data_IF_273513578755
#
_entry.id   IF_273513578755
#
_cell.length_a   1.000
_cell.length_b   1.000
_cell.length_c   1.000
_cell.angle_alpha   90.00
_cell.angle_beta   90.00
_cell.angle_gamma   90.00
#
_symmetry.space_group_name_H-M   'P 1'
#
loop_
_entity.id
_entity.type
_entity.pdbx_description
1 polymer ?
#
# COMPACT_ATOMS: atom_id res chain seq x y z
N UNK A 1 0.08 28.24 37.54
CA UNK A 1 -0.33 27.41 36.81
C UNK A 1 -0.75 26.97 35.40
N UNK A 2 -0.43 26.22 35.00
CA UNK A 2 -0.37 26.19 33.45
C UNK A 2 -1.81 25.74 33.36
N UNK A 3 -3.08 25.78 33.95
CA UNK A 3 -4.27 25.46 33.99
C UNK A 3 -4.68 25.36 32.69
N UNK A 4 -4.84 26.23 31.91
CA UNK A 4 -4.97 26.47 30.53
C UNK A 4 -5.13 25.04 29.75
N UNK A 5 -3.96 24.42 30.27
CA UNK A 5 -3.68 23.09 29.67
C UNK A 5 -4.81 22.16 29.98
N UNK A 6 -5.10 22.23 31.23
CA UNK A 6 -6.54 20.94 31.71
C UNK A 6 -7.62 21.05 31.27
N UNK A 7 -7.83 21.86 29.73
CA UNK A 7 -9.17 22.09 29.49
C UNK A 7 -8.98 21.47 28.54
N UNK A 8 -9.83 20.19 28.07
CA UNK A 8 -9.59 19.17 26.87
C UNK A 8 -9.96 19.56 25.50
N UNK A 9 -9.18 19.92 24.62
CA UNK A 9 -9.83 20.44 23.29
C UNK A 9 -10.69 19.71 23.22
N UNK A 10 -11.89 20.03 22.36
CA UNK A 10 -12.42 18.72 21.54
C UNK A 10 -11.23 17.77 20.66
N UNK A 11 -11.72 16.89 20.06
CA UNK A 11 -10.95 16.28 18.98
C UNK A 11 -11.05 16.66 17.65
N UNK A 12 -10.21 17.25 16.71
CA UNK A 12 -10.48 17.87 15.34
C UNK A 12 -10.63 17.02 14.93
N UNK A 13 -12.04 17.61 14.33
CA UNK A 13 -12.61 16.60 13.22
C UNK A 13 -12.13 16.23 12.07
N UNK A 14 -12.15 15.29 11.53
CA UNK A 14 -11.77 15.35 9.95
C UNK A 14 -12.28 15.55 9.26
N UNK A 15 -11.70 16.35 8.32
CA UNK A 15 -12.75 16.96 7.12
C UNK A 15 -13.49 15.60 6.39
N UNK A 16 -14.55 16.41 5.56
CA UNK A 16 -14.84 15.09 4.92
C UNK A 16 -13.93 14.25 3.98
N UNK A 17 -13.39 14.96 3.51
CA UNK A 17 -12.29 14.06 2.46
C UNK A 17 -11.36 13.16 3.44
N UNK A 18 -10.80 13.44 4.20
CA UNK A 18 -10.05 12.84 5.36
C UNK A 18 -11.06 11.47 6.00
N UNK A 19 -12.03 11.92 6.14
CA UNK A 19 -13.26 11.10 6.86
C UNK A 19 -13.01 9.84 5.43
N UNK A 20 -13.62 10.18 4.56
CA UNK A 20 -13.63 9.42 3.21
C UNK A 20 -12.60 8.50 2.97
N UNK A 21 -11.59 9.36 3.11
CA UNK A 21 -10.13 8.50 2.45
C UNK A 21 -9.80 7.21 3.85
N UNK A 22 -9.96 7.67 5.36
CA UNK A 22 -9.94 7.01 6.42
C UNK A 22 -10.60 5.45 6.24
N UNK A 23 -12.31 5.63 5.83
CA UNK A 23 -13.15 4.71 5.57
C UNK A 23 -12.95 3.62 4.61
N UNK A 24 -12.43 4.51 3.46
CA UNK A 24 -12.13 3.60 2.14
C UNK A 24 -10.96 2.55 2.24
N UNK A 25 -10.11 2.86 3.07
CA UNK A 25 -8.54 2.36 3.67
C UNK A 25 -9.02 1.23 4.63
N UNK A 26 -10.18 1.22 5.54
CA UNK A 26 -10.66 1.14 6.72
C UNK A 26 -11.41 -0.25 5.96
N UNK A 27 -12.23 -0.05 4.85
CA UNK A 27 -12.86 -1.01 4.55
C UNK A 27 -12.15 -1.96 3.47
N UNK A 28 -11.41 -1.38 2.99
CA UNK A 28 -10.32 -2.82 2.15
C UNK A 28 -9.58 -3.17 2.99
N UNK A 29 -9.32 -2.63 4.30
CA UNK A 29 -8.04 -3.51 5.07
C UNK A 29 -9.44 -4.72 5.71
N UNK A 30 -10.62 -4.32 6.43
CA UNK A 30 -11.92 -5.21 6.67
C UNK A 30 -12.03 -6.25 5.68
N UNK A 31 -11.86 -5.99 4.47
CA UNK A 31 -12.15 -6.88 3.30
C UNK A 31 -11.28 -7.78 3.16
N UNK A 32 -9.29 -7.47 3.26
CA UNK A 32 -8.48 -8.23 3.11
C UNK A 32 -8.40 -9.01 4.26
N UNK A 33 -8.60 -8.92 5.66
CA UNK A 33 -8.59 -9.32 6.72
C UNK A 33 -9.67 -10.27 6.20
N UNK A 34 -11.05 -10.56 5.96
CA UNK A 34 -11.77 -11.48 6.06
C UNK A 34 -11.54 -12.61 4.68
N UNK A 35 -10.97 -12.11 3.79
CA UNK A 35 -10.57 -13.17 2.57
C UNK A 35 -9.00 -13.86 3.05
N UNK A 36 -8.22 -12.86 3.46
CA UNK A 36 -6.85 -14.32 3.83
C UNK A 36 -7.45 -15.03 4.85
N UNK A 37 -7.95 -14.52 5.83
CA UNK A 37 -8.51 -15.37 7.22
C UNK A 37 -9.14 -16.76 6.96
N UNK A 38 -10.36 -16.27 6.21
CA UNK A 38 -11.03 -17.33 5.79
C UNK A 38 -10.04 -18.60 4.70
N UNK A 39 -9.53 -17.59 3.86
CA UNK A 39 -8.73 -18.93 3.08
C UNK A 39 -7.29 -19.60 4.14
N UNK A 40 -6.83 -19.07 5.36
CA UNK A 40 -5.77 -19.71 5.27
C UNK A 40 -6.74 -20.92 6.96
N UNK A 41 -7.65 -20.18 7.16
CA UNK A 41 -8.91 -21.28 7.80
C UNK A 41 -8.82 -22.70 7.15
N UNK A 42 -9.48 -22.58 6.16
CA UNK A 42 -9.52 -23.45 5.50
C UNK A 42 -9.03 -24.68 4.71
N UNK A 43 -7.60 -24.22 4.40
CA UNK A 43 -6.47 -24.62 4.29
C UNK A 43 -5.35 -25.42 4.54
N UNK A 44 -5.70 -24.45 5.94
CA UNK A 44 -4.76 -25.17 7.04
C UNK A 44 -5.98 -26.27 8.29
N UNK A 45 -7.31 -25.91 8.35
CA UNK A 45 -8.22 -26.61 9.30
C UNK A 45 -7.75 -26.58 10.61
N UNK A 46 -6.97 -25.46 11.05
CA UNK A 46 -6.41 -25.02 12.52
C UNK A 46 -6.83 -23.54 13.00
N UNK A 47 -6.76 -23.88 14.30
CA UNK A 47 -7.23 -22.08 14.83
C UNK A 47 -6.25 -21.46 15.27
N UNK A 48 -6.21 -20.71 14.31
CA UNK A 48 -4.75 -19.28 14.55
C UNK A 48 -4.91 -18.88 16.00
N UNK A 49 -5.40 -19.03 16.88
CA UNK A 49 -5.39 -18.93 18.26
C UNK A 49 -4.80 -20.17 18.79
N UNK A 50 -4.51 -21.09 18.39
CA UNK A 50 -3.90 -22.08 19.31
C UNK A 50 -2.55 -22.37 18.70
N UNK A 51 -2.23 -21.44 17.54
CA UNK A 51 -0.68 -21.64 17.18
C UNK A 51 0.06 -21.24 18.29
N UNK A 52 1.27 -22.23 18.28
CA UNK A 52 2.25 -21.54 18.95
C UNK A 52 3.35 -20.34 18.67
N UNK A 53 3.26 -19.78 20.24
CA UNK A 53 4.32 -18.41 19.62
C UNK A 53 5.26 -18.31 19.08
N UNK A 54 6.05 -19.43 18.89
CA UNK A 54 7.39 -19.87 18.35
C UNK A 54 6.94 -19.83 16.80
N UNK A 55 6.11 -20.57 16.55
CA UNK A 55 5.16 -20.68 14.88
C UNK A 55 4.83 -19.19 14.46
N UNK A 56 4.12 -18.08 15.35
CA UNK A 56 3.30 -16.88 15.12
C UNK A 56 4.67 -15.64 15.04
N UNK A 57 5.78 -15.61 15.77
CA UNK A 57 6.70 -15.37 15.50
C UNK A 57 7.35 -15.45 14.23
N UNK A 58 7.39 -16.59 13.98
CA UNK A 58 8.21 -16.88 12.48
C UNK A 58 7.42 -16.18 11.42
N UNK A 59 5.85 -16.34 11.45
CA UNK A 59 4.97 -16.11 10.36
C UNK A 59 5.27 -14.40 10.40
N UNK A 60 5.45 -13.44 11.53
CA UNK A 60 5.79 -12.20 11.52
C UNK A 60 6.91 -12.10 11.21
N UNK A 61 7.90 -12.67 10.85
CA UNK A 61 9.79 -12.43 10.41
C UNK A 61 9.46 -12.28 8.70
N UNK A 62 8.73 -13.95 8.67
CA UNK A 62 8.48 -13.96 7.13
C UNK A 62 7.57 -12.80 6.17
N UNK A 63 6.82 -12.51 6.60
CA UNK A 63 5.79 -11.30 6.32
C UNK A 63 6.51 -10.27 6.53
N UNK A 64 7.33 -9.71 6.82
CA UNK A 64 8.37 -8.71 7.57
C UNK A 64 9.57 -8.60 5.96
N UNK A 65 9.75 -9.78 5.79
CA UNK A 65 10.69 -9.78 5.03
C UNK A 65 10.15 -9.60 3.82
N UNK A 66 8.82 -10.25 3.41
CA UNK A 66 8.37 -10.42 2.19
C UNK A 66 7.90 -8.95 1.63
N UNK A 67 6.90 -8.24 2.58
CA UNK A 67 6.50 -6.78 2.93
C UNK A 67 7.95 -6.00 2.17
N UNK A 68 9.01 -6.18 2.72
CA UNK A 68 10.31 -5.05 2.38
C UNK A 68 10.88 -5.51 1.38
N UNK A 69 10.71 -6.64 0.84
CA UNK A 69 11.43 -7.51 -0.65
C UNK A 69 10.00 -6.50 -1.93
N UNK A 70 8.62 -6.39 -1.52
CA UNK A 70 7.57 -5.74 -2.39
C UNK A 70 8.12 -4.60 -2.16
N UNK A 71 8.33 -3.59 -1.09
CA UNK A 71 8.52 -2.28 -0.95
C UNK A 71 9.56 -2.17 -2.15
N UNK A 72 10.77 -2.98 -1.79
CA UNK A 72 12.04 -2.54 -2.73
C UNK A 72 11.64 -2.32 -4.25
N UNK A 73 10.91 -3.29 -4.27
CA UNK A 73 10.85 -3.86 -6.33
C UNK A 73 9.24 -2.50 -6.48
N UNK A 74 8.37 -2.53 -5.63
CA UNK A 74 8.19 -1.02 -5.70
C UNK A 74 8.78 0.33 -6.14
N UNK A 75 9.43 0.51 -4.96
CA UNK A 75 10.64 1.76 -5.55
C UNK A 75 11.37 1.77 -6.76
N UNK A 76 11.77 0.61 -7.26
CA UNK A 76 12.61 0.40 -8.45
C UNK A 76 11.51 0.63 -9.42
N UNK A 77 10.43 -0.32 -9.73
CA UNK A 77 9.46 0.32 -10.46
C UNK A 77 9.07 1.31 -10.52
N UNK A 78 8.92 1.92 -9.42
CA UNK A 78 8.63 3.88 -9.65
C UNK A 78 9.67 4.85 -9.56
N UNK A 79 11.25 4.15 -9.95
CA UNK A 79 12.05 4.77 -10.54
C UNK A 79 11.93 4.87 -12.07
N UNK A 80 11.74 3.74 -12.32
CA UNK A 80 11.40 3.82 -14.10
C UNK A 80 10.23 4.09 -13.95
N UNK A 81 9.10 4.28 -13.91
CA UNK A 81 8.03 4.64 -14.12
C UNK A 81 8.12 6.46 -14.26
N UNK A 82 8.86 7.32 -12.95
CA UNK A 82 9.19 8.66 -13.30
C UNK A 82 9.97 8.88 -14.73
N UNK A 83 10.95 7.71 -15.22
CA UNK A 83 12.34 8.44 -15.68
C UNK A 83 11.37 8.31 -17.31
N UNK A 84 10.35 7.22 -17.37
CA UNK A 84 9.39 7.48 -18.67
C UNK A 84 8.57 8.09 -18.73
N UNK A 85 7.60 8.79 -17.47
CA UNK A 85 6.83 9.85 -17.69
C UNK A 85 7.82 11.06 -17.95
N UNK A 86 8.67 11.33 -16.98
CA UNK A 86 9.12 12.80 -17.30
C UNK A 86 10.20 12.57 -18.38
N UNK A 87 10.55 11.73 -19.34
CA UNK A 87 11.46 12.11 -20.81
C UNK A 87 9.71 12.32 -21.46
N UNK A 88 8.98 11.72 -21.56
CA UNK A 88 7.99 12.05 -22.50
C UNK A 88 6.88 13.42 -21.95
N UNK A 89 7.27 14.31 -20.91
CA UNK A 89 6.74 15.45 -20.36
C UNK A 89 7.51 16.51 -20.77
N UNK A 90 8.50 16.19 -19.78
CA UNK A 90 9.64 17.63 -19.99
C UNK A 90 10.48 17.88 -20.89
N UNK A 91 10.91 16.47 -21.82
CA UNK A 91 12.14 16.96 -22.43
C UNK A 91 10.85 17.57 -23.86
N UNK A 92 11.44 18.54 -24.51
CA UNK A 92 10.63 19.31 -25.80
C UNK A 92 11.39 18.68 -26.90
N UNK A 93 12.63 17.64 -26.98
CA UNK A 93 13.15 17.39 -28.04
C UNK A 93 12.06 16.11 -28.59
N UNK A 94 11.48 15.37 -27.35
CA UNK A 94 10.60 14.10 -27.67
C UNK A 94 9.53 14.56 -28.26
N UNK A 95 9.29 13.62 -29.38
CA UNK A 95 8.22 13.77 -30.20
C UNK A 95 7.01 12.98 -29.79
N UNK A 96 5.71 13.71 -30.44
CA UNK A 96 4.52 12.69 -29.84
C UNK A 96 4.62 11.35 -29.98
N UNK A 97 5.11 10.43 -30.95
CA UNK A 97 5.14 9.06 -30.88
C UNK A 97 6.24 8.53 -29.80
N UNK A 98 7.31 8.99 -29.58
CA UNK A 98 8.21 8.66 -28.39
C UNK A 98 7.55 8.96 -27.01
N UNK A 99 6.73 10.00 -26.77
CA UNK A 99 6.23 10.37 -25.72
C UNK A 99 4.72 8.94 -25.45
N UNK A 100 4.01 9.05 -26.50
CA UNK A 100 2.99 7.73 -26.79
C UNK A 100 3.70 6.27 -26.64
N UNK A 101 4.91 6.15 -26.85
CA UNK A 101 5.48 5.04 -26.87
C UNK A 101 6.28 4.85 -24.73
N UNK A 102 6.61 5.45 -24.28
CA UNK A 102 7.10 6.17 -22.97
C UNK A 102 5.58 5.76 -22.10
N UNK A 103 4.38 6.22 -22.24
CA UNK A 103 2.99 5.95 -21.46
C UNK A 103 2.68 4.28 -21.78
N UNK A 104 3.03 4.00 -23.11
CA UNK A 104 2.74 2.61 -23.37
C UNK A 104 3.20 1.61 -22.43
N UNK A 105 5.22 1.79 -22.42
CA UNK A 105 5.97 1.03 -21.29
C UNK A 105 5.00 1.26 -19.91
N UNK A 106 5.17 2.72 -19.57
CA UNK A 106 4.64 2.53 -18.23
C UNK A 106 3.36 2.01 -17.79
N UNK A 107 2.39 1.82 -18.86
CA UNK A 107 1.03 1.18 -18.58
C UNK A 107 1.13 -0.38 -18.08
N UNK A 108 2.03 -0.73 -19.33
CA UNK A 108 2.57 -2.17 -18.94
C UNK A 108 3.62 -2.43 -18.16
N UNK A 109 4.00 -1.71 -17.41
CA UNK A 109 5.07 -1.91 -16.10
C UNK A 109 3.54 -1.85 -15.05
N UNK A 110 2.70 -1.27 -15.26
CA UNK A 110 2.22 -0.81 -13.63
C UNK A 110 1.20 -2.28 -13.92
N UNK A 111 0.32 -2.69 -15.17
CA UNK A 111 -0.57 -3.78 -15.24
C UNK A 111 0.30 -5.50 -15.75
N UNK A 112 1.50 -5.06 -16.13
CA UNK A 112 2.23 -6.73 -16.32
C UNK A 112 2.01 -7.44 -17.37
N UNK A 113 1.45 -6.35 -18.40
CA UNK A 113 1.47 -6.71 -20.19
C UNK A 113 2.63 -6.06 -20.75
#
# INVERSE_FOLDING_TARGET
MTSTKSVPKKPEELSPKQAYHMASIQLATAEGIEKKYTKGALEHKSNLWEMPTAKVIESIIEEAIDQNTYAMTLRQQMHTLIALLKEGADDESVCATTARENCRLAYEIVIGK
#
